data_IF_120515435391
#
_entry.id   IF_120515435391
#
_cell.length_a   1.000
_cell.length_b   1.000
_cell.length_c   1.000
_cell.angle_alpha   90.00
_cell.angle_beta   90.00
_cell.angle_gamma   90.00
#
_symmetry.space_group_name_H-M   'P 1'
#
loop_
_entity.id
_entity.type
_entity.pdbx_description
1 polymer ?
#
# COMPACT_ATOMS: atom_id res chain seq x y z
N UNK A 1 -7.88 -12.69 -1.95
CA UNK A 1 -7.13 -11.81 -2.21
C UNK A 1 -5.71 -11.40 -1.44
N UNK A 2 -5.77 -12.05 -0.67
CA UNK A 2 -3.90 -11.91 0.36
C UNK A 2 -3.00 -11.26 -0.38
N UNK A 3 -3.17 -12.45 -1.55
CA UNK A 3 -1.53 -11.82 -2.51
C UNK A 3 -2.03 -10.81 -3.12
N UNK A 4 -2.80 -10.40 -3.64
CA UNK A 4 -2.48 -8.80 -4.29
C UNK A 4 -2.49 -7.59 -3.38
N UNK A 5 -2.76 -8.02 -2.15
CA UNK A 5 -2.31 -6.76 -0.94
C UNK A 5 -1.00 -6.70 -0.73
N UNK A 6 -0.65 -7.86 -0.49
CA UNK A 6 0.94 -7.82 0.25
C UNK A 6 1.75 -7.90 -1.31
N UNK A 7 1.31 -8.00 -2.42
CA UNK A 7 2.58 -7.75 -3.54
C UNK A 7 2.16 -5.94 -4.03
N UNK A 8 0.61 -5.56 -3.69
CA UNK A 8 0.61 -3.63 -3.89
C UNK A 8 1.37 -3.33 -2.88
N UNK A 9 1.94 -3.70 -1.39
CA UNK A 9 2.47 -3.36 -0.45
C UNK A 9 3.81 -3.75 -0.14
N UNK A 10 4.30 -4.61 -0.82
CA UNK A 10 5.58 -4.80 -1.36
C UNK A 10 5.79 -3.53 -2.63
N UNK A 11 4.92 -3.43 -3.41
CA UNK A 11 5.46 -2.07 -4.33
C UNK A 11 5.60 -1.24 -3.82
N UNK A 12 4.81 -0.52 -3.47
CA UNK A 12 4.61 0.19 -2.51
C UNK A 12 6.12 0.63 -1.73
N UNK A 13 6.00 0.06 -1.05
CA UNK A 13 7.26 0.12 -0.16
C UNK A 13 8.59 0.44 -0.79
N UNK A 14 8.85 -0.75 -2.14
CA UNK A 14 9.91 -0.67 -2.84
C UNK A 14 10.01 0.36 -3.76
N UNK A 15 9.22 1.13 -3.97
CA UNK A 15 8.94 2.66 -4.99
C UNK A 15 9.55 3.57 -3.43
N UNK A 16 9.07 3.67 -2.29
CA UNK A 16 9.74 4.58 -1.55
C UNK A 16 11.05 4.31 -0.75
N UNK A 17 11.26 3.46 -0.79
CA UNK A 17 13.08 2.78 -0.76
C UNK A 17 13.78 3.56 -1.98
N UNK A 18 12.89 3.22 -3.07
CA UNK A 18 14.35 3.49 -4.29
C UNK A 18 14.21 5.25 -4.95
N UNK A 19 12.95 6.09 -4.85
CA UNK A 19 13.08 7.09 -5.11
C UNK A 19 13.19 8.09 -3.85
N UNK A 20 13.13 7.68 -2.55
CA UNK A 20 12.65 8.63 -1.56
C UNK A 20 14.00 7.89 -0.48
N UNK A 21 14.52 6.70 -0.74
CA UNK A 21 15.31 6.55 0.72
C UNK A 21 14.92 6.00 1.80
N UNK A 22 13.69 5.34 1.70
CA UNK A 22 12.98 4.84 2.77
C UNK A 22 13.86 3.21 3.42
N UNK A 23 14.42 3.55 4.62
CA UNK A 23 15.01 2.37 4.85
C UNK A 23 14.18 1.20 5.26
N UNK A 24 14.43 0.22 4.55
CA UNK A 24 13.82 -1.07 4.86
C UNK A 24 14.05 -2.27 5.68
N UNK A 25 15.76 -1.93 5.88
CA UNK A 25 16.28 -3.01 6.60
C UNK A 25 16.78 -2.82 7.91
N UNK A 26 16.16 -2.43 8.90
CA UNK A 26 14.83 -2.82 9.22
C UNK A 26 13.96 -1.96 8.88
N UNK A 27 12.94 -1.91 8.61
CA UNK A 27 11.71 -1.01 7.83
C UNK A 27 11.29 -0.35 9.73
N UNK A 28 11.80 0.93 10.24
CA UNK A 28 11.27 1.58 11.30
C UNK A 28 9.34 2.01 11.76
N UNK A 29 8.74 1.01 12.17
CA UNK A 29 7.05 1.42 12.54
C UNK A 29 6.89 2.18 13.36
N UNK A 30 6.53 3.67 13.27
CA UNK A 30 6.35 4.10 14.70
C UNK A 30 4.49 3.61 14.79
N UNK A 31 4.62 3.68 15.65
CA UNK A 31 3.13 2.78 16.55
C UNK A 31 2.63 3.67 17.71
N UNK A 32 1.52 4.49 17.08
CA UNK A 32 0.55 5.44 18.48
C UNK A 32 -0.39 4.49 18.93
N UNK A 33 -0.78 5.29 20.02
CA UNK A 33 -1.90 5.33 21.04
C UNK A 33 -3.22 4.56 20.45
N UNK A 34 -3.74 5.61 19.35
CA UNK A 34 -4.67 5.19 18.54
C UNK A 34 -4.95 4.05 17.77
N UNK A 35 -3.75 3.70 17.18
CA UNK A 35 -3.47 2.44 16.60
C UNK A 35 -3.65 1.12 17.40
N UNK A 36 -2.82 1.29 18.61
CA UNK A 36 -2.87 -0.10 19.77
C UNK A 36 -4.23 -0.42 19.94
N UNK A 37 -4.55 1.44 20.42
CA UNK A 37 -6.66 1.09 21.19
C UNK A 37 -7.07 0.27 19.77
N UNK A 38 -7.18 0.86 18.43
CA UNK A 38 -7.82 0.13 17.60
C UNK A 38 -7.64 -1.21 17.78
N UNK A 39 -6.20 -1.79 17.85
CA UNK A 39 -5.70 -3.11 17.18
C UNK A 39 -6.81 -4.10 18.50
N UNK A 40 -6.65 -3.61 19.51
CA UNK A 40 -7.62 -4.13 20.74
C UNK A 40 -8.95 -4.65 20.86
N UNK A 41 -9.51 -3.37 20.34
CA UNK A 41 -11.02 -3.14 19.40
C UNK A 41 -11.23 -4.65 18.76
N UNK A 42 -10.27 -4.37 17.65
CA UNK A 42 -10.29 -5.80 16.35
C UNK A 42 -10.18 -6.92 17.23
N UNK A 43 -9.35 -6.80 17.97
CA UNK A 43 -8.48 -8.13 18.18
C UNK A 43 -7.88 -8.02 17.65
N UNK A 44 -6.85 -7.38 17.45
CA UNK A 44 -5.07 -7.88 15.87
C UNK A 44 -4.26 -7.72 16.59
N UNK A 45 -3.76 -9.06 16.73
CA UNK A 45 -2.10 -9.27 17.02
C UNK A 45 -1.09 -8.38 16.15
N UNK A 46 -1.07 -7.33 16.36
CA UNK A 46 -0.38 -5.82 15.33
C UNK A 46 1.39 -6.77 14.83
N UNK A 47 2.08 -7.20 15.19
CA UNK A 47 3.11 -8.18 15.06
C UNK A 47 3.16 -9.08 14.27
N UNK A 48 2.06 -10.12 14.11
CA UNK A 48 1.81 -11.41 13.42
C UNK A 48 1.32 -10.84 12.13
N UNK A 49 0.43 -9.66 11.53
CA UNK A 49 -0.60 -8.88 11.25
C UNK A 49 0.94 -8.55 10.13
N UNK A 50 1.81 -7.60 10.79
CA UNK A 50 2.98 -6.86 9.83
C UNK A 50 3.63 -8.25 9.35
N UNK A 51 4.19 -9.27 9.96
CA UNK A 51 4.66 -10.38 9.41
C UNK A 51 4.43 -11.27 8.53
N UNK A 52 2.75 -11.26 8.06
CA UNK A 52 1.79 -11.94 7.07
C UNK A 52 1.44 -10.75 6.00
N UNK A 53 1.77 -9.59 5.94
CA UNK A 53 1.68 -8.67 5.21
C UNK A 53 3.14 -7.59 4.77
N UNK A 54 3.73 -7.40 5.21
CA UNK A 54 4.83 -7.02 4.89
C UNK A 54 6.04 -7.98 4.32
N UNK A 55 6.45 -8.06 3.52
CA UNK A 55 7.42 -8.95 2.89
C UNK A 55 9.27 -8.64 3.32
N UNK A 56 9.33 -7.66 4.05
CA UNK A 56 10.60 -6.79 4.46
C UNK A 56 10.44 -7.43 6.34
N UNK A 57 11.93 -7.35 6.46
CA UNK A 57 11.53 -6.99 7.98
C UNK A 57 11.61 -5.24 8.48
N UNK A 58 11.03 -5.66 9.46
CA UNK A 58 10.34 -4.33 10.59
C UNK A 58 10.71 -4.02 12.12
N UNK A 59 10.79 -3.07 12.20
CA UNK A 59 11.36 -2.90 14.01
C UNK A 59 9.82 -2.38 14.61
N UNK A 60 8.85 -2.69 15.61
CA UNK A 60 8.38 -1.80 16.25
C UNK A 60 8.61 -0.55 17.33
N UNK A 61 8.29 -0.10 17.07
CA UNK A 61 8.96 1.35 17.92
C UNK A 61 7.74 2.38 18.18
N UNK A 62 7.88 2.81 19.40
CA UNK A 62 7.43 3.96 19.70
C UNK A 62 7.89 5.01 20.41
N UNK A 63 7.41 5.95 21.02
CA UNK A 63 8.06 7.24 21.60
C UNK A 63 7.53 7.70 23.21
N UNK A 64 8.67 7.65 23.77
CA UNK A 64 7.80 7.67 25.26
C UNK A 64 6.89 8.91 25.81
N UNK A 65 6.84 9.70 25.01
CA UNK A 65 5.65 10.79 24.95
C UNK A 65 4.29 9.94 24.47
N UNK A 66 4.14 8.50 23.74
CA UNK A 66 3.51 8.31 23.93
C UNK A 66 2.93 7.15 24.87
N UNK A 67 3.89 6.88 25.53
CA UNK A 67 4.49 6.34 26.75
C UNK A 67 3.05 6.59 27.82
N UNK A 68 3.79 7.86 28.24
CA UNK A 68 3.54 9.02 29.39
C UNK A 68 1.99 9.37 28.93
N UNK A 69 1.69 9.73 27.67
CA UNK A 69 0.27 10.35 27.27
C UNK A 69 -0.83 8.63 27.81
N UNK A 70 -0.62 7.76 27.07
CA UNK A 70 -1.08 6.54 27.80
C UNK A 70 -1.22 6.05 28.94
N UNK A 71 -0.50 6.89 29.85
CA UNK A 71 -0.03 6.41 31.69
C UNK A 71 -1.13 7.84 32.23
N UNK A 72 -1.37 9.06 31.24
CA UNK A 72 -2.32 10.08 31.70
C UNK A 72 -3.80 9.99 31.29
N UNK A 73 -3.90 8.98 30.46
CA UNK A 73 -5.08 8.66 30.22
C UNK A 73 -5.91 7.44 30.90
N UNK A 74 -5.36 6.92 31.92
CA UNK A 74 -5.81 6.05 32.63
C UNK A 74 -6.11 4.41 32.37
N UNK A 75 -7.08 4.09 32.93
CA UNK A 75 -7.15 2.55 32.64
C UNK A 75 -8.18 2.32 31.37
N UNK A 76 -8.88 3.46 31.00
CA UNK A 76 -8.71 3.06 29.24
C UNK A 76 -7.79 2.77 28.11
N UNK A 77 -6.37 3.44 28.39
CA UNK A 77 -5.15 2.87 27.78
C UNK A 77 -4.69 2.08 28.41
N UNK A 78 -4.67 1.28 29.31
CA UNK A 78 -3.35 0.27 30.25
C UNK A 78 -3.48 -0.92 29.46
N UNK A 79 -4.16 -1.35 28.55
CA UNK A 79 -3.59 -2.31 28.06
C UNK A 79 -3.37 -2.01 26.35
N UNK A 80 -3.18 -0.82 26.22
CA UNK A 80 -2.68 -0.39 24.66
C UNK A 80 -1.33 -0.30 25.40
N UNK A 81 -0.67 0.72 26.56
CA UNK A 81 0.30 0.73 27.37
C UNK A 81 0.95 -0.35 27.45
N UNK A 82 0.41 -1.87 27.57
CA UNK A 82 1.33 -2.90 27.78
C UNK A 82 1.78 -2.93 26.93
N UNK A 83 0.96 -3.17 25.49
CA UNK A 83 1.45 -3.39 24.31
C UNK A 83 2.87 -2.62 24.03
N UNK A 84 2.65 -1.23 23.79
CA UNK A 84 3.50 -0.76 23.59
C UNK A 84 4.72 -0.54 24.17
N UNK A 85 4.85 -0.66 25.36
CA UNK A 85 5.77 -1.42 26.39
C UNK A 85 6.79 -2.00 25.50
N UNK A 86 6.07 -3.21 24.91
CA UNK A 86 7.05 -4.42 24.63
C UNK A 86 7.72 -3.96 23.06
N UNK A 87 7.29 -2.84 22.54
CA UNK A 87 8.45 -2.41 21.74
C UNK A 87 9.60 -1.65 22.20
N UNK A 88 10.22 -0.90 20.98
CA UNK A 88 11.80 -0.16 20.94
C UNK A 88 11.05 0.96 21.62
N UNK A 89 10.94 1.73 22.83
CA UNK A 89 11.11 2.86 23.13
C UNK A 89 12.03 3.82 22.37
N UNK A 90 11.94 5.31 21.57
CA UNK A 90 12.93 6.03 21.15
C UNK A 90 12.71 7.62 22.07
N UNK A 91 13.63 7.47 22.45
CA UNK A 91 13.82 8.32 23.51
C UNK A 91 13.86 9.82 22.57
N UNK A 92 13.06 10.46 23.99
CA UNK A 92 12.40 12.08 22.73
C UNK A 92 13.52 13.20 23.65
N UNK A 93 13.97 14.23 22.72
CA UNK A 93 15.06 15.17 23.51
C UNK A 93 14.36 16.37 23.52
N UNK A 94 12.81 16.54 23.50
CA UNK A 94 11.90 17.56 24.20
C UNK A 94 11.75 17.41 25.33
N UNK A 95 12.82 17.44 26.56
CA UNK A 95 12.65 17.59 27.87
C UNK A 95 12.48 18.72 28.39
N UNK A 96 12.39 19.45 27.77
CA UNK A 96 12.27 21.18 28.20
C UNK A 96 10.80 21.50 28.18
N UNK A 97 10.16 20.43 27.92
CA UNK A 97 8.37 20.70 27.72
C UNK A 97 7.72 19.13 28.07
N UNK A 98 7.73 18.97 29.26
CA UNK A 98 7.20 17.69 29.75
C UNK A 98 6.00 17.86 29.67
N UNK A 99 5.14 18.65 29.19
CA UNK A 99 3.52 18.61 28.91
C UNK A 99 3.48 18.22 27.27
N UNK A 100 4.53 18.14 26.46
CA UNK A 100 4.28 17.66 25.51
C UNK A 100 3.58 16.61 25.05
N UNK A 101 2.07 17.02 24.18
CA UNK A 101 1.39 15.67 24.01
C UNK A 101 1.87 14.85 22.91
N UNK A 102 1.86 13.40 22.74
CA UNK A 102 2.37 12.54 21.64
C UNK A 102 2.25 13.32 20.35
N UNK A 103 1.14 13.83 19.83
CA UNK A 103 0.91 14.42 18.45
C UNK A 103 1.74 15.23 18.76
N UNK A 104 2.18 16.19 19.26
CA UNK A 104 3.27 17.08 19.22
C UNK A 104 4.38 16.16 18.77
N UNK A 105 4.96 15.59 19.33
CA UNK A 105 5.71 14.91 19.51
C UNK A 105 6.06 14.01 18.35
N UNK A 106 4.89 13.16 17.76
CA UNK A 106 5.41 12.40 16.39
C UNK A 106 4.98 13.74 15.03
N UNK A 107 4.54 14.66 15.16
CA UNK A 107 4.43 15.35 14.44
C UNK A 107 5.97 16.47 13.91
N UNK A 108 6.15 16.44 15.29
CA UNK A 108 7.75 16.94 14.95
C UNK A 108 8.91 15.93 14.62
N UNK A 109 8.85 14.72 14.53
CA UNK A 109 9.45 13.59 14.02
C UNK A 109 8.90 13.18 12.74
N UNK A 110 7.73 13.97 12.17
CA UNK A 110 7.43 13.79 10.59
C UNK A 110 8.02 15.16 10.06
N UNK A 111 7.99 15.77 10.43
CA UNK A 111 8.21 17.10 9.80
C UNK A 111 9.87 17.22 10.10
N UNK A 112 10.97 16.92 10.89
CA UNK A 112 12.30 16.55 10.37
C UNK A 112 12.43 15.34 9.61
N UNK A 113 11.90 14.81 9.35
CA UNK A 113 11.64 13.43 8.46
C UNK A 113 11.43 14.31 6.93
N UNK A 114 10.96 15.20 6.91
CA UNK A 114 10.52 15.75 5.94
C UNK A 114 11.89 17.04 5.46
N UNK A 115 12.32 17.18 6.40
CA UNK A 115 13.09 18.62 6.35
C UNK A 115 14.74 18.00 6.09
N UNK A 116 15.03 17.03 6.09
CA UNK A 116 16.39 16.38 5.94
C UNK A 116 16.60 15.50 4.80
N UNK A 117 15.35 15.69 3.62
CA UNK A 117 15.18 14.82 2.19
C UNK A 117 15.78 15.43 0.82
N UNK A 118 16.05 17.01 1.09
CA UNK A 118 16.16 18.15 0.27
C UNK A 118 17.19 18.35 -0.28
N UNK A 119 18.34 17.45 0.44
CA UNK A 119 19.58 17.47 -0.05
C UNK A 119 20.37 16.80 -0.75
N UNK A 120 20.09 16.53 -2.54
CA UNK A 120 20.50 16.01 -3.33
C UNK A 120 22.23 15.87 -3.02
N UNK A 121 22.79 16.72 -2.50
CA UNK A 121 24.17 16.82 -2.96
C UNK A 121 25.06 16.31 -0.90
N UNK A 122 24.53 15.58 -0.17
CA UNK A 122 24.73 14.64 0.54
C UNK A 122 24.11 13.23 0.78
N UNK A 123 24.54 12.83 -0.02
CA UNK A 123 24.21 11.21 -0.33
C UNK A 123 24.88 10.28 1.31
N UNK A 124 25.05 10.73 2.47
CA UNK A 124 25.95 10.29 3.11
C UNK A 124 24.97 10.55 4.41
N UNK A 125 24.21 11.27 4.78
CA UNK A 125 23.21 11.29 6.17
C UNK A 125 22.21 10.86 5.83
N UNK A 126 22.21 9.82 6.20
CA UNK A 126 20.82 8.68 6.07
C UNK A 126 19.67 9.12 6.26
N UNK A 127 18.56 8.51 5.28
CA UNK A 127 17.18 9.26 5.57
C UNK A 127 16.79 8.80 6.85
N UNK A 128 16.18 9.57 7.25
CA UNK A 128 14.96 9.82 8.57
C UNK A 128 13.81 9.57 8.72
N UNK A 129 13.22 8.66 7.61
CA UNK A 129 11.75 7.97 7.23
C UNK A 129 11.69 6.62 7.18
N UNK A 130 10.13 6.65 8.23
CA UNK A 130 9.70 5.85 8.71
C UNK A 130 8.44 5.62 8.67
N UNK A 131 8.08 3.99 8.67
CA UNK A 131 6.38 4.20 8.92
C UNK A 131 5.58 4.52 9.79
N UNK A 132 4.63 5.26 9.63
CA UNK A 132 3.45 5.51 10.20
C UNK A 132 2.38 4.70 10.62
N UNK A 133 2.12 4.61 11.62
CA UNK A 133 1.12 3.30 12.08
C UNK A 133 0.05 4.12 13.30
N UNK A 134 -0.79 5.22 12.89
CA UNK A 134 -1.85 5.58 13.56
C UNK A 134 -3.04 5.76 12.57
N UNK A 135 -4.30 5.92 13.33
CA UNK A 135 -5.63 6.04 13.15
C UNK A 135 -5.79 7.24 12.97
N UNK A 136 -5.58 8.13 13.64
CA UNK A 136 -5.35 9.76 13.91
C UNK A 136 -5.64 10.08 12.52
N UNK A 137 -6.50 10.51 12.33
CA UNK A 137 -6.82 11.99 10.75
C UNK A 137 -5.56 12.81 10.57
N UNK A 138 -5.72 13.57 11.92
CA UNK A 138 -4.83 14.67 11.98
C UNK A 138 -3.03 14.21 11.48
N UNK A 139 -2.75 13.04 12.19
CA UNK A 139 -1.04 12.72 12.14
C UNK A 139 -1.00 12.41 11.03
N UNK A 140 -2.18 11.46 10.36
CA UNK A 140 -1.80 10.70 8.57
C UNK A 140 -1.93 11.82 7.79
N UNK A 141 -2.51 12.87 7.80
CA UNK A 141 -2.42 14.54 7.01
C UNK A 141 -0.74 14.93 7.03
N UNK A 142 0.02 15.19 8.25
CA UNK A 142 0.88 15.16 8.34
C UNK A 142 2.26 14.41 8.00
N UNK A 143 1.51 13.22 7.42
CA UNK A 143 2.76 12.10 7.00
C UNK A 143 2.36 11.85 5.52
N UNK A 144 1.28 12.30 4.67
CA UNK A 144 0.55 12.70 3.37
C UNK A 144 1.41 13.24 3.10
N UNK A 145 1.93 15.14 3.69
CA UNK A 145 2.30 16.19 3.34
C UNK A 145 4.03 15.70 2.91
N UNK A 146 4.68 14.23 3.76
CA UNK A 146 5.70 13.98 3.46
C UNK A 146 6.31 13.23 2.40
N UNK A 147 6.51 12.88 1.25
CA UNK A 147 6.41 12.45 0.03
C UNK A 147 7.62 10.89 0.81
N UNK A 148 7.39 9.84 0.48
CA UNK A 148 8.02 8.20 0.87
C UNK A 148 7.78 8.04 2.32
N UNK A 149 6.85 8.57 3.07
CA UNK A 149 6.30 8.14 4.17
C UNK A 149 5.10 6.73 3.96
N UNK A 150 5.18 5.55 4.54
CA UNK A 150 4.31 4.50 4.57
C UNK A 150 3.43 4.92 6.06
N UNK A 151 2.27 4.82 5.27
CA UNK A 151 0.88 4.81 6.57
C UNK A 151 0.15 3.67 6.63
N UNK A 152 0.28 2.92 7.40
CA UNK A 152 -0.71 2.06 8.44
C UNK A 152 -1.55 2.72 8.92
N UNK A 153 -2.94 1.62 8.83
CA UNK A 153 -4.55 2.28 9.65
C UNK A 153 -4.75 0.96 10.14
N UNK A 154 -5.36 0.89 10.78
CA UNK A 154 -6.47 -0.32 10.71
C UNK A 154 -7.98 -0.07 10.78
N UNK A 155 -8.66 -0.73 9.64
CA UNK A 155 -9.82 -0.79 9.41
C UNK A 155 -10.40 -2.16 8.84
N UNK A 156 -11.82 -2.72 8.96
CA UNK A 156 -12.05 -4.21 8.86
C UNK A 156 -11.43 -4.87 9.56
N UNK A 157 -11.04 -5.14 10.52
CA UNK A 157 -9.98 -6.37 11.40
C UNK A 157 -8.62 -6.47 10.54
N UNK A 158 -8.09 -5.47 10.10
CA UNK A 158 -6.74 -5.80 9.40
C UNK A 158 -6.12 -4.62 9.32
N UNK A 159 -5.26 -4.79 9.24
CA UNK A 159 -3.90 -3.07 8.97
C UNK A 159 -4.10 -2.80 7.55
N UNK A 160 -4.28 -1.78 7.36
CA UNK A 160 -4.09 -1.55 5.32
C UNK A 160 -2.89 -0.80 5.75
N UNK A 161 -1.94 -0.67 4.25
CA UNK A 161 -1.30 0.58 3.93
C UNK A 161 -2.25 1.30 3.13
N UNK A 162 -1.85 2.60 3.27
CA UNK A 162 -2.19 3.80 2.67
C UNK A 162 -1.78 3.59 1.00
N UNK A 163 -2.62 4.01 -0.02
CA UNK A 163 -2.42 3.95 -0.92
C UNK A 163 -1.52 5.33 -1.28
N UNK A 164 -0.38 5.21 -2.30
CA UNK A 164 -0.12 6.95 -2.66
C UNK A 164 -0.68 7.96 -3.04
N UNK A 165 -0.50 8.92 -2.24
CA UNK A 165 -1.06 10.13 -2.39
C UNK A 165 -1.16 10.76 -3.68
N UNK A 166 -2.07 11.16 -3.88
CA UNK A 166 -1.65 11.89 -5.52
C UNK A 166 -0.67 13.05 -6.04
N UNK A 167 -0.08 14.10 -4.71
CA UNK A 167 1.16 14.78 -5.00
C UNK A 167 2.06 14.01 -5.15
N UNK A 168 2.49 12.73 -4.67
CA UNK A 168 3.41 11.97 -4.43
C UNK A 168 3.49 11.07 -5.53
N UNK A 169 2.56 11.00 -6.30
CA UNK A 169 2.24 9.82 -7.39
C UNK A 169 2.59 11.00 -8.61
N UNK A 170 2.14 12.07 -8.92
CA UNK A 170 2.79 13.02 -9.66
C UNK A 170 4.31 13.48 -9.35
N UNK A 171 4.64 13.92 -8.69
CA UNK A 171 6.21 13.84 -8.42
C UNK A 171 6.93 12.87 -8.84
N UNK A 172 6.58 11.40 -8.51
CA UNK A 172 7.13 10.13 -9.45
C UNK A 172 6.99 9.89 -10.88
N UNK A 173 5.72 11.19 -11.54
CA UNK A 173 5.62 10.78 -12.47
C UNK A 173 6.42 11.56 -13.42
N UNK A 174 6.70 12.79 -12.75
CA UNK A 174 7.80 13.94 -13.09
C UNK A 174 9.41 13.16 -12.66
N UNK A 175 9.66 12.42 -12.16
CA UNK A 175 10.71 11.95 -11.89
C UNK A 175 10.85 10.40 -13.13
N UNK A 176 9.63 10.02 -13.44
CA UNK A 176 9.72 9.22 -14.97
C UNK A 176 9.88 9.63 -15.84
N UNK A 177 9.52 11.30 -16.14
CA UNK A 177 9.48 11.75 -17.82
C UNK A 177 10.89 12.37 -17.49
N UNK A 178 11.73 12.98 -16.65
CA UNK A 178 13.07 13.68 -16.79
C UNK A 178 13.80 12.44 -16.59
N UNK A 179 13.56 11.44 -16.29
CA UNK A 179 15.03 9.93 -16.09
C UNK A 179 15.30 10.48 -17.84
N UNK A 180 16.36 10.30 -18.30
CA UNK A 180 17.48 10.37 -19.58
C UNK A 180 16.74 9.31 -20.55
N UNK A 181 15.58 9.68 -21.05
CA UNK A 181 15.43 8.69 -22.17
C UNK A 181 16.17 8.79 -23.01
N UNK A 182 16.12 7.17 -23.80
CA UNK A 182 17.67 6.77 -24.58
C UNK A 182 17.15 8.08 -25.63
N UNK A 183 18.10 8.50 -26.10
CA UNK A 183 18.30 9.10 -27.24
C UNK A 183 18.13 8.32 -28.54
N UNK A 184 17.69 9.25 -29.77
CA UNK A 184 17.29 8.14 -30.69
C UNK A 184 18.55 7.48 -31.08
N UNK A 185 19.93 7.74 -30.96
CA UNK A 185 21.17 7.18 -30.96
C UNK A 185 21.26 6.33 -30.45
N UNK A 186 21.25 6.65 -29.20
CA UNK A 186 21.34 5.13 -28.34
C UNK A 186 20.31 4.20 -28.92
N UNK A 187 19.14 4.79 -28.78
CA UNK A 187 18.04 3.81 -29.19
C UNK A 187 18.53 2.79 -30.83
N UNK A 188 19.45 3.55 -31.40
CA UNK A 188 19.37 2.48 -32.64
C UNK A 188 21.04 2.04 -32.54
N UNK A 189 21.82 2.44 -31.37
CA UNK A 189 22.94 1.60 -31.15
C UNK A 189 22.22 0.08 -30.63
N UNK A 190 21.45 0.54 -29.66
CA UNK A 190 20.59 -0.73 -29.17
C UNK A 190 20.25 -1.93 -30.04
N UNK A 191 19.36 -0.98 -31.15
CA UNK A 191 18.36 -1.85 -32.42
C UNK A 191 20.01 -2.77 -32.95
N UNK A 192 20.92 -2.11 -32.93
CA UNK A 192 22.22 -2.21 -33.81
C UNK A 192 22.74 -3.72 -32.97
N UNK A 193 23.13 -3.59 -31.67
CA UNK A 193 23.12 -4.66 -31.03
C UNK A 193 22.33 -5.76 -31.07
N UNK A 194 20.83 -5.47 -30.86
CA UNK A 194 20.38 -6.91 -30.65
C UNK A 194 20.03 -7.32 -32.29
N UNK A 195 20.92 -6.79 -33.55
CA UNK A 195 20.24 -7.32 -34.78
C UNK A 195 21.80 -8.28 -34.87
N UNK A 196 22.87 -7.58 -33.71
CA UNK A 196 24.15 -8.61 -34.34
C UNK A 196 24.58 -9.38 -33.21
N UNK A 197 23.84 -9.52 -31.84
CA UNK A 197 24.04 -10.58 -31.17
C UNK A 197 22.10 -11.34 -31.21
N UNK A 198 21.16 -11.52 -32.04
CA UNK A 198 20.51 -12.12 -32.56
C UNK A 198 19.26 -12.19 -31.50
N UNK A 199 19.30 -10.94 -31.08
CA UNK A 199 18.18 -10.52 -29.84
C UNK A 199 16.70 -10.05 -30.68
N UNK A 200 16.59 -11.02 -31.80
CA UNK A 200 14.84 -10.57 -32.11
C UNK A 200 14.16 -10.61 -30.85
N UNK A 201 13.07 -9.21 -31.07
CA UNK A 201 11.90 -8.97 -30.15
C UNK A 201 11.08 -10.52 -30.46
N UNK A 202 11.26 -11.77 -30.10
CA UNK A 202 10.59 -12.86 -30.10
C UNK A 202 9.43 -12.08 -29.58
N UNK A 203 8.52 -11.79 -31.29
CA UNK A 203 7.06 -11.16 -30.87
C UNK A 203 6.03 -12.71 -30.04
N UNK A 204 5.97 -12.39 -28.86
CA UNK A 204 5.23 -13.30 -28.10
C UNK A 204 4.06 -13.52 -28.85
N UNK A 205 4.24 -14.54 -30.19
CA UNK A 205 2.41 -15.16 -30.58
C UNK A 205 1.87 -16.02 -29.26
N UNK A 206 0.78 -15.34 -29.03
CA UNK A 206 0.04 -15.61 -27.85
C UNK A 206 -0.03 -16.91 -28.62
N UNK A 207 0.34 -17.77 -27.45
CA UNK A 207 0.63 -19.33 -27.74
C UNK A 207 -1.46 -19.53 -28.00
N UNK A 208 -1.20 -20.14 -29.11
CA UNK A 208 -2.96 -19.91 -29.34
C UNK A 208 -3.68 -21.50 -28.58
N UNK A 209 -4.30 -20.67 -26.98
CA UNK A 209 -4.86 -21.71 -26.19
C UNK A 209 -5.53 -23.13 -26.58
N UNK A 210 -4.95 -24.22 -26.14
CA UNK A 210 -5.23 -25.34 -26.77
C UNK A 210 -6.94 -25.80 -26.60
N UNK A 211 -7.24 -25.63 -28.00
CA UNK A 211 -8.91 -26.15 -28.06
C UNK A 211 -9.31 -27.31 -27.13
N UNK A 212 -8.46 -28.14 -27.09
CA UNK A 212 -9.07 -29.29 -26.55
C UNK A 212 -8.43 -29.80 -24.79
N UNK A 213 -9.37 -30.86 -24.46
CA UNK A 213 -8.78 -30.60 -22.83
C UNK A 213 -7.51 -31.32 -22.33
N UNK A 214 -7.09 -30.52 -21.87
CA UNK A 214 -5.64 -31.28 -21.20
C UNK A 214 -5.43 -32.51 -21.18
N UNK A 215 -4.51 -33.45 -21.92
CA UNK A 215 -4.46 -34.46 -22.12
C UNK A 215 -3.69 -35.29 -21.16
N UNK A 216 -3.53 -34.82 -20.14
CA UNK A 216 -3.22 -35.24 -18.78
C UNK A 216 -4.51 -35.29 -17.27
N UNK A 217 -5.63 -34.42 -18.21
CA UNK A 217 -6.77 -34.32 -17.11
C UNK A 217 -7.53 -35.25 -17.49
N UNK A 218 -7.63 -36.63 -18.50
CA UNK A 218 -8.51 -37.26 -18.85
C UNK A 218 -8.79 -38.39 -17.71
N UNK A 219 -9.29 -38.20 -16.79
CA UNK A 219 -10.14 -38.89 -15.77
C UNK A 219 -10.88 -40.16 -16.71
N UNK A 220 -10.16 -41.43 -16.60
CA UNK A 220 -10.58 -42.44 -17.40
C UNK A 220 -11.96 -42.59 -17.41
N UNK A 221 -12.64 -42.76 -18.22
CA UNK A 221 -14.21 -42.48 -18.42
C UNK A 221 -14.73 -44.43 -17.74
N UNK A 222 -15.89 -43.54 -16.43
CA UNK A 222 -16.68 -44.61 -15.80
C UNK A 222 -17.43 -44.46 -17.16
N UNK A 223 -18.16 -46.11 -17.84
CA UNK A 223 -19.08 -46.76 -18.33
C UNK A 223 -20.67 -46.28 -17.93
N UNK A 224 -21.29 -45.84 -18.39
CA UNK A 224 -22.54 -45.05 -18.02
C UNK A 224 -23.33 -44.93 -18.98
N UNK A 225 -24.72 -45.37 -19.17
CA UNK A 225 -25.21 -46.10 -19.81
C UNK A 225 -25.73 -45.05 -20.78
N UNK A 226 -26.41 -45.09 -22.14
CA UNK A 226 -26.93 -44.55 -23.09
C UNK A 226 -28.28 -43.36 -22.49
N UNK A 227 -27.69 -42.15 -22.50
CA UNK A 227 -28.86 -41.05 -21.91
C UNK A 227 -28.83 -39.67 -22.95
N UNK A 228 -29.44 -38.89 -23.42
CA UNK A 228 -30.03 -38.11 -24.95
C UNK A 228 -28.95 -37.06 -24.61
N UNK A 229 -28.51 -36.45 -25.44
CA UNK A 229 -26.91 -35.57 -25.44
C UNK A 229 -27.89 -33.89 -25.05
N UNK A 230 -27.69 -33.59 -24.19
CA UNK A 230 -28.37 -32.11 -24.20
C UNK A 230 -27.13 -31.19 -24.27
N UNK A 231 -26.57 -30.54 -25.18
CA UNK A 231 -25.70 -29.66 -25.15
C UNK A 231 -25.91 -28.62 -24.46
N UNK A 232 -24.66 -28.62 -23.43
CA UNK A 232 -24.60 -27.30 -22.34
C UNK A 232 -23.13 -26.47 -22.69
N UNK A 233 -23.84 -25.86 -23.80
CA UNK A 233 -22.83 -24.39 -24.04
C UNK A 233 -22.25 -24.06 -23.01
N UNK A 234 -21.22 -23.54 -22.82
CA UNK A 234 -20.61 -22.69 -21.49
C UNK A 234 -20.74 -21.54 -21.86
N UNK A 235 -21.84 -20.78 -21.19
CA UNK A 235 -22.33 -18.98 -21.14
C UNK A 235 -20.97 -18.67 -20.24
N UNK A 236 -19.94 -17.82 -21.41
CA UNK A 236 -19.25 -16.50 -21.07
C UNK A 236 -20.38 -15.68 -20.20
N UNK A 237 -19.88 -15.78 -19.26
CA UNK A 237 -20.14 -14.13 -17.94
C UNK A 237 -20.20 -13.11 -18.95
N UNK A 238 -21.66 -13.09 -19.58
CA UNK A 238 -21.87 -11.66 -20.36
C UNK A 238 -21.67 -10.43 -19.26
N UNK A 239 -20.86 -9.41 -19.64
CA UNK A 239 -21.25 -7.85 -18.84
C UNK A 239 -22.52 -7.73 -18.89
N UNK A 240 -22.43 -7.57 -17.54
CA UNK A 240 -24.42 -7.05 -16.63
C UNK A 240 -24.13 -5.46 -17.41
N UNK A 241 -25.07 -5.61 -18.72
CA UNK A 241 -25.69 -4.33 -19.11
C UNK A 241 -26.52 -3.64 -18.31
N UNK A 242 -26.23 -2.12 -17.82
CA UNK A 242 -27.82 -1.94 -16.93
C UNK A 242 -28.71 -2.59 -18.10
N UNK A 243 -29.90 -2.58 -16.97
CA UNK A 243 -31.09 -3.37 -17.37
C UNK A 243 -32.01 -1.76 -17.84
N UNK A 244 -33.26 -2.06 -18.61
CA UNK A 244 -33.84 -1.63 -19.07
C UNK A 244 -34.77 -0.66 -17.85
N UNK A 245 -35.20 -1.42 -17.03
CA UNK A 245 -35.49 -0.62 -15.66
C UNK A 245 -34.69 0.50 -15.09
N UNK A 246 -33.44 -0.06 -15.17
CA UNK A 246 -32.36 1.09 -14.27
C UNK A 246 -32.05 1.78 -15.07
N UNK A 247 -32.30 2.30 -16.56
CA UNK A 247 -32.34 3.07 -17.66
C UNK A 247 -33.15 4.01 -16.77
N UNK A 248 -34.88 3.57 -17.23
CA UNK A 248 -35.84 4.58 -16.59
C UNK A 248 -36.00 4.99 -14.71
N UNK A 249 -34.75 4.64 -14.21
CA UNK A 249 -35.07 5.12 -13.08
C UNK A 249 -33.62 5.96 -12.54
N UNK A 250 -32.86 6.23 -13.53
CA UNK A 250 -31.53 6.88 -13.67
C UNK A 250 -32.08 8.38 -14.63
N UNK A 251 -33.13 8.40 -15.59
CA UNK A 251 -33.90 9.09 -16.48
C UNK A 251 -34.57 9.85 -15.70
N UNK A 252 -35.25 8.91 -14.88
CA UNK A 252 -36.07 9.97 -13.67
C UNK A 252 -35.61 10.98 -12.77
N UNK A 253 -34.50 10.18 -12.30
CA UNK A 253 -33.44 10.61 -11.25
C UNK A 253 -32.76 12.18 -11.55
N UNK A 254 -32.58 12.06 -13.30
CA UNK A 254 -32.07 13.35 -13.88
C UNK A 254 -33.43 14.53 -13.96
N UNK A 255 -33.94 13.94 -14.57
CA UNK A 255 -34.98 15.47 -14.28
C UNK A 255 -36.06 15.68 -12.90
N UNK A 256 -35.27 15.12 -12.55
CA UNK A 256 -35.75 15.71 -10.84
C UNK A 256 -34.67 16.52 -10.30
N UNK A 257 -33.55 16.24 -10.73
CA UNK A 257 -32.55 16.86 -10.68
C UNK A 257 -32.47 17.97 -11.15
N UNK A 258 -32.48 18.49 -12.43
CA UNK A 258 -32.71 19.35 -13.35
C UNK A 258 -34.07 20.53 -12.56
N UNK A 259 -34.88 19.78 -12.24
CA UNK A 259 -36.16 20.57 -11.97
C UNK A 259 -35.80 21.44 -10.99
N UNK A 260 -34.96 21.06 -9.50
CA UNK A 260 -34.26 21.92 -8.51
C UNK A 260 -33.55 22.69 -8.82
N UNK A 261 -32.81 22.80 -9.74
CA UNK A 261 -31.47 23.59 -10.16
C UNK A 261 -32.12 24.67 -10.75
N UNK A 262 -33.47 25.08 -11.48
CA UNK A 262 -34.10 25.57 -12.06
C UNK A 262 -34.89 26.82 -11.32
#
# INVERSE_FOLDING_TARGET
>A
MKIKRVKNYRRTIDLYDTHFGLKTNPLEILVDSTFARQALVQQLHIEQQFKCTLSCEFTLVTSSCIILECEKLGPLFSAALQILQQYKVLKCTHKVHKNTSAFSCIKRRILTARSRKCSETKSRKGSLLFALASNDESLQQYARAVPGMPIFFIAHRRINLESIPIPVSLLLQQKATRAPDLTPSECSKIKQFCDRFGFSEESYTRRKKTKGPNPLSCKQKLHKPHTVKRTKTKRKRKRIKMTWAMKQVIERLETELSSKDA
#
